data_IF_088544944845
#
_entry.id   IF_088544944845
#
_cell.length_a   1.000
_cell.length_b   1.000
_cell.length_c   1.000
_cell.angle_alpha   90.00
_cell.angle_beta   90.00
_cell.angle_gamma   90.00
#
_symmetry.space_group_name_H-M   'P 1'
#
loop_
_entity.id
_entity.type
_entity.pdbx_description
1 polymer ?
#
# COMPACT_ATOMS: atom_id res chain seq x y z
N UNK A 1 27.09 -19.48 21.54
CA UNK A 1 27.24 -18.38 21.31
C UNK A 1 27.09 -17.80 22.97
N UNK A 2 28.29 -17.00 23.50
CA UNK A 2 27.82 -16.40 25.05
C UNK A 2 26.89 -15.70 25.24
N UNK A 3 25.65 -15.95 25.61
CA UNK A 3 24.70 -14.54 25.86
C UNK A 3 25.73 -13.96 26.59
N UNK A 4 24.72 -12.46 26.42
CA UNK A 4 25.44 -10.96 26.49
C UNK A 4 24.68 -11.05 27.81
N UNK A 5 25.57 -10.32 28.82
CA UNK A 5 25.33 -10.44 30.42
C UNK A 5 24.53 -9.43 30.86
N UNK A 6 23.24 -9.47 31.91
CA UNK A 6 21.77 -9.13 31.69
C UNK A 6 22.13 -7.96 32.32
N UNK A 7 22.88 -7.14 32.77
CA UNK A 7 23.56 -5.92 32.88
C UNK A 7 23.68 -4.89 32.14
N UNK A 8 24.82 -5.40 30.67
CA UNK A 8 25.07 -5.03 29.57
C UNK A 8 23.93 -4.74 28.39
N UNK A 9 22.83 -5.89 28.85
CA UNK A 9 21.71 -5.92 27.84
C UNK A 9 20.62 -4.76 28.27
N UNK A 10 20.51 -5.00 29.55
CA UNK A 10 19.64 -3.91 30.16
C UNK A 10 19.77 -2.15 30.25
N UNK A 11 21.22 -2.03 30.08
CA UNK A 11 21.51 -0.37 30.01
C UNK A 11 21.13 -0.49 28.28
N UNK A 12 21.30 -1.18 27.50
CA UNK A 12 21.12 -1.13 26.34
C UNK A 12 19.27 -0.93 26.12
N UNK A 13 18.83 -1.82 27.04
CA UNK A 13 16.97 -1.86 26.24
C UNK A 13 16.73 -0.77 27.17
N UNK A 14 17.13 -0.54 28.33
CA UNK A 14 16.39 0.85 28.94
C UNK A 14 16.80 2.23 28.01
N UNK A 15 18.04 2.22 27.34
CA UNK A 15 18.36 3.35 26.88
C UNK A 15 17.20 3.29 25.52
N UNK A 16 17.10 1.99 25.10
CA UNK A 16 15.94 2.19 24.02
C UNK A 16 14.41 2.60 24.16
N UNK A 17 14.11 2.06 25.28
CA UNK A 17 12.63 2.43 25.91
C UNK A 17 12.74 4.30 26.15
N UNK A 18 14.15 4.72 26.81
CA UNK A 18 13.56 5.91 27.04
C UNK A 18 13.91 6.85 25.68
N UNK A 19 14.58 6.08 24.45
CA UNK A 19 14.31 6.95 23.29
C UNK A 19 13.47 6.77 22.50
N UNK A 20 12.46 5.40 22.49
CA UNK A 20 11.53 4.89 21.33
C UNK A 20 10.08 5.71 22.06
N UNK A 21 10.23 5.53 23.81
CA UNK A 21 8.62 5.46 24.65
C UNK A 21 8.63 6.91 25.34
N UNK A 22 10.15 7.50 25.13
CA UNK A 22 10.34 8.92 26.45
C UNK A 22 9.98 8.72 27.71
N UNK A 23 10.35 7.23 28.09
CA UNK A 23 10.00 6.59 29.23
C UNK A 23 10.41 5.17 30.10
N UNK A 24 11.24 5.49 31.11
CA UNK A 24 11.85 4.05 31.14
C UNK A 24 10.86 3.05 31.60
N UNK A 25 10.96 1.41 30.91
CA UNK A 25 9.93 0.19 31.52
C UNK A 25 9.84 0.27 33.12
N UNK A 26 7.96 0.11 33.01
CA UNK A 26 8.01 0.26 34.15
C UNK A 26 7.49 -1.32 34.30
N UNK A 27 7.28 -1.71 33.45
CA UNK A 27 6.91 -3.64 33.71
C UNK A 27 8.19 -4.27 33.56
N UNK A 28 8.03 -5.42 34.18
CA UNK A 28 9.22 -6.44 33.65
C UNK A 28 9.77 -6.96 33.16
N UNK A 29 11.03 -6.83 32.51
CA UNK A 29 11.99 -7.40 31.07
C UNK A 29 12.66 -8.37 31.16
N UNK A 30 13.05 -8.68 32.50
CA UNK A 30 14.33 -10.10 32.22
C UNK A 30 13.81 -11.30 31.69
N UNK A 31 12.47 -11.59 31.46
CA UNK A 31 11.96 -12.51 31.06
C UNK A 31 12.56 -12.74 29.40
N UNK A 32 12.39 -11.30 28.74
CA UNK A 32 13.11 -11.37 27.60
C UNK A 32 14.16 -11.59 27.05
N UNK A 33 15.03 -10.93 28.27
CA UNK A 33 16.31 -11.59 27.68
C UNK A 33 16.70 -13.16 28.58
N UNK A 34 16.07 -13.77 28.96
CA UNK A 34 16.00 -14.86 29.40
C UNK A 34 15.69 -15.94 28.23
N UNK A 35 14.61 -15.45 27.43
CA UNK A 35 13.73 -15.67 25.85
C UNK A 35 15.11 -15.58 24.96
N UNK A 36 16.61 -15.11 24.74
CA UNK A 36 17.43 -15.09 24.50
C UNK A 36 17.27 -13.78 23.11
N UNK A 37 16.27 -13.24 23.35
CA UNK A 37 15.55 -11.76 22.33
C UNK A 37 16.94 -10.85 22.20
N UNK A 38 16.95 -10.28 21.00
CA UNK A 38 17.60 -8.98 20.95
C UNK A 38 17.33 -7.97 21.22
N UNK A 39 17.95 -7.00 21.56
CA UNK A 39 17.23 -5.73 22.52
C UNK A 39 16.16 -5.17 21.78
N UNK A 40 16.18 -5.17 20.38
CA UNK A 40 15.13 -4.69 19.65
C UNK A 40 14.01 -5.76 19.45
N UNK A 41 14.40 -6.71 19.47
CA UNK A 41 13.05 -8.10 19.57
C UNK A 41 12.66 -8.36 20.98
N UNK A 42 13.19 -7.56 22.03
CA UNK A 42 12.47 -7.67 23.12
C UNK A 42 11.77 -6.50 23.53
N UNK A 43 12.11 -5.24 22.37
CA UNK A 43 11.30 -4.28 22.59
C UNK A 43 10.02 -4.30 21.76
N UNK A 44 10.31 -5.07 20.88
CA UNK A 44 8.61 -5.27 20.29
C UNK A 44 8.00 -6.30 21.09
N UNK A 45 8.50 -7.45 21.65
CA UNK A 45 7.99 -8.22 22.70
C UNK A 45 7.28 -7.35 23.97
N UNK A 46 8.12 -6.72 24.55
CA UNK A 46 7.50 -5.87 25.56
C UNK A 46 6.33 -4.84 25.08
N UNK A 47 6.26 -4.33 23.97
CA UNK A 47 5.08 -3.45 23.45
C UNK A 47 3.77 -4.43 22.97
N UNK A 48 4.11 -5.57 22.83
CA UNK A 48 2.77 -6.51 22.28
C UNK A 48 2.53 -6.88 23.60
N UNK A 49 3.86 -7.29 24.76
CA UNK A 49 2.69 -7.99 26.05
C UNK A 49 2.14 -6.36 27.08
N UNK A 50 2.67 -5.27 26.80
CA UNK A 50 1.88 -4.18 27.58
C UNK A 50 1.20 -3.58 26.58
N UNK A 51 -0.03 -3.27 25.95
CA UNK A 51 -0.79 -2.32 25.04
C UNK A 51 -0.63 -0.70 25.37
N UNK A 52 -1.02 -0.89 26.98
CA UNK A 52 -0.80 0.74 26.98
C UNK A 52 0.74 1.67 26.26
N UNK A 53 1.78 0.99 26.58
CA UNK A 53 2.74 1.35 25.83
C UNK A 53 3.04 1.35 24.48
N UNK A 54 1.65 0.43 23.81
CA UNK A 54 1.32 0.10 22.09
C UNK A 54 1.19 1.28 21.76
N UNK A 55 -0.34 1.91 22.36
CA UNK A 55 -1.14 3.60 21.90
C UNK A 55 0.02 4.74 22.50
N UNK A 56 0.65 4.49 22.99
CA UNK A 56 1.68 5.91 23.39
C UNK A 56 3.09 5.55 22.43
N UNK A 57 3.26 4.47 21.71
CA UNK A 57 4.44 4.43 20.60
C UNK A 57 3.62 4.36 19.12
N UNK A 58 2.61 4.15 19.64
CA UNK A 58 1.44 4.83 18.05
C UNK A 58 1.21 6.14 17.92
N UNK A 59 1.10 6.93 18.83
CA UNK A 59 0.86 8.25 18.78
C UNK A 59 2.62 8.67 18.58
N UNK A 60 3.60 8.47 19.78
CA UNK A 60 4.90 9.10 19.31
C UNK A 60 5.41 8.74 18.01
N UNK A 61 4.78 7.71 17.07
CA UNK A 61 5.78 7.12 15.67
C UNK A 61 4.75 8.11 15.02
N UNK A 62 3.64 8.00 15.05
CA UNK A 62 2.12 8.77 13.82
C UNK A 62 3.00 10.55 14.21
N UNK A 63 3.22 11.07 15.09
CA UNK A 63 3.72 12.51 15.82
C UNK A 63 5.48 12.91 15.25
N UNK A 64 6.06 11.81 15.05
CA UNK A 64 6.96 11.74 14.66
C UNK A 64 7.22 11.12 13.24
N UNK A 65 6.40 10.76 12.22
CA UNK A 65 6.20 10.78 10.92
C UNK A 65 6.47 11.96 10.12
N UNK A 66 7.32 12.39 9.70
CA UNK A 66 7.06 13.61 8.53
C UNK A 66 6.55 13.78 7.91
N UNK A 67 5.57 14.73 8.12
CA UNK A 67 4.10 14.87 6.84
C UNK A 67 4.44 14.59 5.35
N UNK A 68 5.83 14.54 5.25
CA UNK A 68 6.20 14.01 3.66
C UNK A 68 5.66 13.04 2.99
N UNK A 69 5.34 11.50 3.56
CA UNK A 69 5.04 10.52 3.18
C UNK A 69 3.45 10.19 2.68
N UNK A 70 2.37 10.86 3.48
CA UNK A 70 1.27 11.44 3.59
C UNK A 70 0.92 11.75 1.74
N UNK A 71 1.87 12.63 1.93
CA UNK A 71 1.89 13.88 0.58
C UNK A 71 1.66 12.87 -0.62
N UNK A 72 3.09 11.88 -0.71
CA UNK A 72 3.92 11.31 -1.72
C UNK A 72 2.13 9.87 -2.11
N UNK A 73 1.99 9.48 -1.18
CA UNK A 73 0.77 8.42 -0.99
C UNK A 73 -0.64 8.63 -1.76
N UNK A 74 -0.89 10.13 -1.12
CA UNK A 74 -2.36 10.77 -1.80
C UNK A 74 -2.09 11.18 -2.86
N UNK A 75 -0.95 11.23 -3.65
CA UNK A 75 -0.87 12.51 -4.85
C UNK A 75 -0.50 10.82 -5.84
N UNK A 76 -0.44 9.71 -5.36
CA UNK A 76 0.04 8.62 -5.55
C UNK A 76 -1.98 8.05 -6.27
N UNK A 77 -2.44 8.21 -5.13
CA UNK A 77 -3.72 7.48 -5.31
C UNK A 77 -4.65 8.54 -5.92
N UNK A 78 -4.38 10.05 -6.18
CA UNK A 78 -4.95 10.77 -7.57
C UNK A 78 -4.88 10.85 -8.27
N UNK A 79 -3.35 10.40 -9.05
CA UNK A 79 -2.76 9.92 -10.02
C UNK A 79 -3.43 9.02 -10.60
N UNK A 80 -4.03 7.70 -9.76
CA UNK A 80 -4.68 6.63 -9.72
C UNK A 80 -6.09 6.57 -10.15
N UNK A 81 -7.06 7.44 -9.37
CA UNK A 81 -8.48 7.99 -10.02
C UNK A 81 -8.11 8.53 -10.81
N UNK A 82 -7.50 9.42 -11.36
CA UNK A 82 -7.58 9.98 -12.76
C UNK A 82 -7.19 9.42 -13.83
N UNK A 83 -6.30 8.59 -13.94
CA UNK A 83 -6.51 7.38 -14.97
C UNK A 83 -7.35 6.75 -15.00
N UNK A 84 -7.83 6.33 -13.76
CA UNK A 84 -9.28 5.53 -14.23
C UNK A 84 -10.65 6.67 -14.65
N UNK A 85 -10.57 7.53 -14.39
CA UNK A 85 -11.53 8.42 -15.07
C UNK A 85 -11.17 8.49 -16.66
N UNK A 86 -9.99 8.68 -16.96
CA UNK A 86 -9.91 8.55 -18.26
C UNK A 86 -9.69 7.34 -19.07
N UNK A 87 -9.50 6.39 -18.53
CA UNK A 87 -9.65 5.06 -19.29
C UNK A 87 -11.50 5.25 -19.75
N UNK A 88 -12.03 5.07 -18.44
CA UNK A 88 -13.42 5.36 -18.69
C UNK A 88 -14.41 6.28 -19.67
N UNK A 89 -13.40 7.17 -19.40
CA UNK A 89 -13.74 8.34 -21.13
C UNK A 89 -13.49 7.56 -22.33
N UNK A 90 -12.20 7.19 -22.34
CA UNK A 90 -12.06 6.79 -23.21
C UNK A 90 -12.89 5.36 -24.12
N UNK A 91 -13.22 4.23 -22.68
CA UNK A 91 -13.89 3.45 -23.36
C UNK A 91 -15.26 3.92 -23.88
N UNK A 92 -15.88 5.07 -23.23
CA UNK A 92 -17.51 5.00 -24.11
C UNK A 92 -17.14 6.14 -25.01
N UNK A 93 -16.12 6.90 -25.17
CA UNK A 93 -15.57 7.14 -26.26
C UNK A 93 -15.74 5.95 -27.76
N UNK A 94 -14.90 5.17 -27.50
CA UNK A 94 -14.52 3.68 -28.39
C UNK A 94 -16.06 3.40 -28.55
N UNK A 95 -16.71 3.25 -27.60
CA UNK A 95 -18.06 2.17 -27.85
C UNK A 95 -19.31 3.23 -28.27
N UNK A 96 -19.26 4.29 -28.47
CA UNK A 96 -19.40 5.61 -29.10
C UNK A 96 -19.05 5.37 -30.52
N UNK A 97 -18.36 5.53 -30.88
CA UNK A 97 -17.41 5.71 -32.20
C UNK A 97 -17.69 4.44 -32.88
N UNK A 98 -17.17 3.38 -32.13
CA UNK A 98 -17.57 2.40 -32.86
C UNK A 98 -18.93 1.87 -33.58
N UNK A 99 -19.60 2.72 -33.12
CA UNK A 99 -20.90 2.17 -34.14
C UNK A 99 -21.25 3.15 -35.65
N UNK A 100 -20.03 4.06 -35.65
CA UNK A 100 -19.77 4.97 -36.98
C UNK A 100 -19.10 4.41 -38.23
N UNK A 101 -18.95 4.44 -39.09
CA UNK A 101 -17.89 3.91 -40.41
C UNK A 101 -16.87 5.46 -40.08
N UNK A 102 -15.94 4.47 -39.79
CA UNK A 102 -14.20 5.85 -39.77
C UNK A 102 -14.10 6.73 -41.22
N UNK A 103 -14.92 5.86 -42.45
CA UNK A 103 -14.79 6.59 -43.75
C UNK A 103 -15.50 7.64 -43.54
N UNK A 104 -16.71 7.66 -43.67
CA UNK A 104 -17.51 8.44 -43.67
C UNK A 104 -18.36 9.17 -42.64
N UNK A 105 -18.29 8.26 -41.59
CA UNK A 105 -19.07 9.04 -40.00
C UNK A 105 -20.73 8.58 -40.33
N UNK A 106 -21.22 7.58 -40.75
CA UNK A 106 -22.45 6.97 -41.51
C UNK A 106 -22.51 5.85 -40.32
N UNK A 107 -23.26 5.80 -39.43
CA UNK A 107 -23.93 4.43 -38.89
C UNK A 107 -23.93 3.07 -39.61
N UNK A 108 -22.92 2.16 -38.86
CA UNK A 108 -22.53 0.84 -39.73
C UNK A 108 -23.78 0.19 -39.48
N UNK A 109 -24.76 -0.74 -40.04
CA UNK A 109 -25.97 -1.73 -40.19
C UNK A 109 -25.55 -3.10 -39.28
N UNK A 110 -26.45 -3.82 -39.54
CA UNK A 110 -26.25 -4.84 -38.30
C UNK A 110 -24.96 -5.99 -38.76
N UNK A 111 -24.71 -5.91 -40.70
CA UNK A 111 -23.87 -6.47 -41.30
C UNK A 111 -22.62 -5.92 -41.21
N UNK A 112 -22.74 -5.42 -40.70
CA UNK A 112 -20.76 -4.63 -40.05
C UNK A 112 -20.21 -3.92 -41.94
N UNK A 113 -21.33 -3.68 -42.66
CA UNK A 113 -20.98 -3.09 -43.93
C UNK A 113 -21.77 -1.61 -43.54
N UNK A 114 -20.60 -0.73 -44.45
CA UNK A 114 -20.95 0.62 -44.29
C UNK A 114 -21.73 0.94 -46.00
N UNK A 115 -21.90 1.54 -46.65
CA UNK A 115 -23.08 2.35 -47.77
C UNK A 115 -21.39 2.97 -48.60
N UNK A 116 -20.38 3.36 -47.93
CA UNK A 116 -19.67 3.85 -48.77
C UNK A 116 -18.44 2.69 -49.26
N UNK A 117 -18.78 1.28 -48.76
CA UNK A 117 -17.77 0.42 -49.15
C UNK A 117 -17.03 -0.34 -47.74
N UNK A 118 -16.49 0.54 -46.85
CA UNK A 118 -16.47 -0.19 -45.61
C UNK A 118 -16.71 -1.10 -44.86
N UNK A 119 -16.26 -2.13 -44.41
CA UNK A 119 -16.64 -3.41 -44.05
C UNK A 119 -15.92 -3.92 -42.46
N UNK A 120 -16.55 -3.58 -41.51
CA UNK A 120 -15.96 -3.69 -40.34
C UNK A 120 -15.18 -5.05 -40.09
N UNK A 121 -13.97 -4.77 -39.25
CA UNK A 121 -13.07 -6.51 -39.51
C UNK A 121 -14.03 -7.03 -38.39
N UNK A 122 -14.22 -8.36 -38.78
CA UNK A 122 -14.70 -9.39 -37.76
C UNK A 122 -13.92 -9.80 -36.78
N UNK A 123 -14.32 -9.21 -35.21
CA UNK A 123 -13.49 -9.36 -33.90
C UNK A 123 -13.02 -10.71 -33.60
N UNK A 124 -12.24 -11.55 -34.18
CA UNK A 124 -11.28 -12.51 -33.54
C UNK A 124 -11.73 -12.45 -32.26
N UNK A 125 -12.67 -13.13 -31.92
CA UNK A 125 -13.08 -13.81 -30.46
C UNK A 125 -11.57 -14.00 -29.78
N UNK A 126 -10.92 -13.46 -28.83
CA UNK A 126 -9.95 -14.39 -28.67
C UNK A 126 -10.60 -14.79 -27.04
N UNK A 127 -10.70 -16.11 -27.55
CA UNK A 127 -11.27 -17.39 -26.63
C UNK A 127 -9.66 -17.38 -25.13
N UNK A 128 -10.06 -16.42 -23.87
CA UNK A 128 -9.41 -16.72 -23.34
C UNK A 128 -9.62 -17.69 -22.69
N UNK A 129 -9.30 -19.05 -22.75
CA UNK A 129 -9.03 -20.44 -21.76
C UNK A 129 -7.25 -19.71 -21.12
N UNK A 130 -7.63 -19.70 -19.79
CA UNK A 130 -7.04 -19.49 -18.86
C UNK A 130 -7.26 -18.60 -17.58
#
# INVERSE_FOLDING_TARGET
>A
MKREPYDSWEEKFIALCEEKLDEEPIYPYEHLWRKDLNVKQAFAAYLEENPDYSEKFQELTESSKPESDGAEFLALAKKLEEQKKQKELESQIESKMSKFCPECARVIGPKGACKCGYRRPAKKTVRSDY
#
